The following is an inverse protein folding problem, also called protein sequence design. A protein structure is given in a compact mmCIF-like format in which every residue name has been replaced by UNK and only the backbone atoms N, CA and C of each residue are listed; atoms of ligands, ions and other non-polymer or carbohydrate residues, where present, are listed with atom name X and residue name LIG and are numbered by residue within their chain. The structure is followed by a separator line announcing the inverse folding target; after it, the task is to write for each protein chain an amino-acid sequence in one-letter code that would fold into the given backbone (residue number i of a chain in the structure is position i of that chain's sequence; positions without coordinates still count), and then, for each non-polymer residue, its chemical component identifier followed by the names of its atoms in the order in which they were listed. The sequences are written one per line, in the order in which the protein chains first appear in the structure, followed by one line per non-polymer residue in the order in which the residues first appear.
data_IF_740620063681
#
_entry.id   IF_740620063681
#
_cell.length_a   1.000
_cell.length_b   1.000
_cell.length_c   1.000
_cell.angle_alpha   90.00
_cell.angle_beta   90.00
_cell.angle_gamma   90.00
#
_symmetry.space_group_name_H-M   'P 1'
#
loop_
_entity.id
_entity.type
_entity.pdbx_description
1 polymer ?
#
# COMPACT_ATOMS: atom_id res chain seq x y z
N UNK A 1 4.87 5.29 -53.67
CA UNK A 1 3.75 5.39 -52.77
C UNK A 1 4.28 5.85 -51.00
N UNK A 2 3.07 5.70 -51.14
CA UNK A 2 2.82 6.96 -49.93
C UNK A 2 3.12 5.81 -48.64
N UNK A 3 4.53 6.83 -48.18
CA UNK A 3 5.16 7.15 -46.52
C UNK A 3 4.64 8.25 -45.93
N UNK A 4 3.27 7.70 -45.74
CA UNK A 4 2.87 8.82 -44.69
C UNK A 4 2.61 7.94 -42.94
N UNK A 5 3.62 8.18 -42.09
CA UNK A 5 2.86 8.67 -40.70
C UNK A 5 1.81 7.73 -40.23
N UNK A 6 2.92 6.47 -39.86
CA UNK A 6 2.92 5.88 -38.39
C UNK A 6 2.84 6.60 -37.39
N UNK A 7 1.43 7.65 -36.90
CA UNK A 7 0.95 8.49 -35.70
C UNK A 7 1.71 6.86 -34.56
N UNK A 8 3.01 7.81 -33.62
CA UNK A 8 3.06 6.52 -32.52
C UNK A 8 1.75 7.16 -31.76
N UNK A 9 0.87 6.13 -31.76
CA UNK A 9 -0.15 5.79 -30.60
C UNK A 9 0.33 5.17 -29.46
N UNK A 10 0.74 6.56 -28.41
CA UNK A 10 1.12 6.11 -27.56
C UNK A 10 -0.27 6.21 -26.37
N UNK A 11 -1.09 5.67 -26.71
CA UNK A 11 -2.53 5.25 -25.78
C UNK A 11 -2.21 3.96 -25.06
N UNK A 12 -1.67 5.04 -23.90
CA UNK A 12 -2.30 4.44 -22.47
C UNK A 12 -2.27 3.07 -22.23
N UNK A 13 -1.47 2.30 -21.79
CA UNK A 13 -1.77 0.71 -21.22
C UNK A 13 -2.41 1.23 -20.48
N UNK A 14 -3.93 0.39 -20.30
CA UNK A 14 -4.74 -0.05 -19.52
C UNK A 14 -4.15 -0.83 -18.37
N UNK A 15 -3.09 -0.38 -17.80
CA UNK A 15 -2.47 -0.90 -16.18
C UNK A 15 -3.33 0.61 -15.88
N UNK A 16 -4.43 0.57 -15.44
CA UNK A 16 -4.79 1.38 -14.62
C UNK A 16 -4.01 0.69 -12.95
N UNK A 17 -3.11 0.64 -12.52
CA UNK A 17 -2.11 0.60 -11.77
C UNK A 17 -3.06 0.11 -10.17
N UNK A 18 -3.98 -0.31 -9.82
CA UNK A 18 -4.96 -1.16 -8.87
C UNK A 18 -3.99 -1.32 -8.22
N UNK A 19 -3.45 -0.83 -7.19
CA UNK A 19 -2.79 -0.94 -5.96
C UNK A 19 -3.22 -2.42 -5.34
N UNK A 20 -2.88 -3.50 -5.68
CA UNK A 20 -3.49 -4.55 -5.19
C UNK A 20 -3.30 -4.83 -3.61
N UNK A 21 -2.75 -3.90 -2.87
CA UNK A 21 -2.50 -3.70 -1.35
C UNK A 21 -2.74 -2.33 -0.77
N UNK A 22 -3.22 -1.48 0.14
CA UNK A 22 -3.51 -0.97 0.86
C UNK A 22 -2.70 -0.94 2.54
N UNK A 23 -1.21 -0.32 3.07
CA UNK A 23 -1.18 -0.48 3.89
C UNK A 23 -1.31 0.64 4.99
N UNK A 24 -2.02 0.46 6.16
CA UNK A 24 -2.34 1.33 6.98
C UNK A 24 -1.39 1.20 8.33
N UNK A 25 -0.75 2.16 8.61
CA UNK A 25 0.31 2.49 9.63
C UNK A 25 0.10 4.03 10.96
N UNK A 26 0.98 3.72 11.73
CA UNK A 26 1.40 5.17 12.47
C UNK A 26 2.39 4.72 13.17
N UNK A 27 3.07 6.53 13.56
CA UNK A 27 4.18 6.73 13.93
C UNK A 27 4.10 6.17 15.43
N UNK A 28 2.86 5.28 16.01
CA UNK A 28 2.79 4.88 17.07
C UNK A 28 3.80 3.90 17.72
N UNK A 29 3.30 2.95 16.24
CA UNK A 29 4.07 1.89 16.12
C UNK A 29 5.81 1.95 16.22
N UNK A 30 6.30 0.87 16.70
CA UNK A 30 7.94 0.69 16.78
C UNK A 30 8.79 1.16 14.89
N UNK A 31 9.46 1.50 15.30
CA UNK A 31 10.34 2.31 13.78
C UNK A 31 10.71 0.93 13.24
N UNK A 32 11.27 -0.11 14.20
CA UNK A 32 11.63 -1.39 13.06
C UNK A 32 10.24 -2.01 12.46
N UNK A 33 9.18 -2.46 12.87
CA UNK A 33 8.06 -2.45 12.22
C UNK A 33 7.89 -1.98 11.13
N UNK A 34 7.95 -0.06 11.16
CA UNK A 34 7.01 0.51 10.06
C UNK A 34 8.42 0.55 9.00
N UNK A 35 9.67 0.30 9.30
CA UNK A 35 10.26 -0.18 7.85
C UNK A 35 10.47 -1.13 7.65
N UNK A 36 10.40 -2.18 7.79
CA UNK A 36 9.70 -3.90 8.02
C UNK A 36 8.39 -3.67 6.79
N UNK A 37 7.09 -3.01 7.13
CA UNK A 37 6.05 -2.27 6.16
C UNK A 37 6.06 -1.80 4.96
N UNK A 38 7.63 -0.81 5.23
CA UNK A 38 7.81 -0.07 3.67
C UNK A 38 8.39 -0.82 2.84
N UNK A 39 9.29 -1.83 3.50
CA UNK A 39 10.11 -2.68 2.12
C UNK A 39 9.12 -3.71 1.95
N UNK A 40 7.81 -4.20 2.47
CA UNK A 40 7.41 -5.57 1.94
C UNK A 40 6.38 -4.95 0.92
N UNK A 41 5.47 -3.35 1.24
CA UNK A 41 5.28 -2.78 0.43
C UNK A 41 5.58 -2.32 -0.86
N UNK A 42 6.94 -1.75 -0.65
CA UNK A 42 7.85 -1.37 -1.75
C UNK A 42 7.72 -2.52 -2.67
N UNK A 43 7.97 -3.65 -2.41
CA UNK A 43 8.05 -4.84 -3.43
C UNK A 43 7.09 -5.40 -4.01
N UNK A 44 5.41 -4.51 -3.77
CA UNK A 44 4.33 -5.27 -4.09
C UNK A 44 3.57 -3.88 -4.97
N UNK A 45 4.55 -2.57 -4.66
CA UNK A 45 3.76 -1.70 -5.06
C UNK A 45 2.75 -1.24 -4.70
N UNK A 46 2.32 -1.70 -2.88
CA UNK A 46 1.60 -1.10 -2.20
C UNK A 46 1.20 0.41 -1.74
N UNK A 47 0.44 0.98 -1.87
CA UNK A 47 -0.16 2.12 -0.99
C UNK A 47 0.09 1.95 0.58
N UNK A 48 1.03 3.12 1.32
CA UNK A 48 1.15 3.12 2.70
C UNK A 48 0.51 4.64 2.72
N UNK A 49 -0.22 4.42 4.25
CA UNK A 49 -0.91 5.35 4.13
C UNK A 49 -0.76 5.04 6.49
N UNK A 50 -0.16 6.42 5.93
CA UNK A 50 0.43 7.09 7.40
C UNK A 50 -1.20 8.03 8.19
N UNK A 51 -1.31 7.31 9.80
CA UNK A 51 -2.42 7.58 10.55
C UNK A 51 -1.69 8.94 11.36
N UNK A 52 -2.37 10.15 10.86
CA UNK A 52 -2.03 11.26 12.02
C UNK A 52 -0.87 12.17 11.80
N UNK A 53 -0.38 12.97 12.84
CA UNK A 53 0.53 14.04 13.14
C UNK A 53 1.60 13.65 14.09
N UNK A 54 2.52 13.73 14.25
CA UNK A 54 3.50 13.47 15.63
C UNK A 54 2.54 15.45 16.40
N UNK A 55 2.80 15.15 17.40
CA UNK A 55 2.59 16.48 18.23
C UNK A 55 1.42 17.51 17.48
N UNK A 56 0.79 17.01 16.70
CA UNK A 56 0.14 17.82 15.67
C UNK A 56 0.54 19.12 14.91
N UNK A 57 1.81 18.38 14.46
CA UNK A 57 2.43 19.17 13.78
C UNK A 57 2.98 18.34 12.24
N UNK A 58 2.55 19.05 11.43
CA UNK A 58 2.80 19.03 10.14
C UNK A 58 4.12 18.52 9.92
N UNK A 59 4.90 19.89 9.56
CA UNK A 59 6.42 19.97 9.45
C UNK A 59 7.43 18.62 10.23
N UNK A 60 7.29 18.19 11.93
CA UNK A 60 7.51 17.09 12.62
C UNK A 60 7.32 16.02 11.54
N UNK A 61 6.37 15.84 10.94
CA UNK A 61 5.45 14.28 10.47
C UNK A 61 6.18 14.04 9.36
N UNK A 62 6.45 14.92 8.75
CA UNK A 62 7.40 14.83 7.76
C UNK A 62 9.07 14.99 8.05
N UNK A 63 9.35 15.35 8.77
CA UNK A 63 10.84 15.14 9.23
C UNK A 63 10.90 13.70 9.32
N UNK A 64 10.11 13.63 10.40
CA UNK A 64 10.11 11.97 10.98
C UNK A 64 9.96 11.16 10.03
N UNK A 65 9.10 11.32 8.75
CA UNK A 65 8.55 10.72 7.67
C UNK A 65 9.80 10.42 6.61
N UNK A 66 10.87 11.49 6.19
CA UNK A 66 11.69 11.56 5.49
C UNK A 66 13.15 10.76 6.48
N UNK A 67 13.12 10.69 7.20
CA UNK A 67 14.20 9.80 8.64
C UNK A 67 13.57 8.39 8.52
N UNK A 68 12.40 7.76 8.54
CA UNK A 68 12.06 6.59 8.15
C UNK A 68 12.22 5.79 6.64
N UNK A 69 11.67 6.44 5.71
CA UNK A 69 11.65 6.31 4.01
C UNK A 69 13.29 6.84 3.56
N UNK A 70 14.65 6.95 4.48
CA UNK A 70 15.73 7.53 4.01
C UNK A 70 16.17 6.27 2.92
N UNK A 71 16.21 4.89 3.26
CA UNK A 71 16.91 3.90 2.91
C UNK A 71 15.93 3.00 2.08
N UNK A 72 14.33 3.44 1.72
CA UNK A 72 13.00 3.32 1.40
C UNK A 72 12.58 3.59 0.20
N UNK A 73 12.30 3.56 -1.15
CA UNK A 73 11.87 4.66 -2.20
C UNK A 73 10.27 4.31 -1.97
N UNK A 74 9.75 3.70 -0.90
CA UNK A 74 8.28 3.90 -0.42
C UNK A 74 8.14 5.07 0.10
N UNK A 75 7.18 6.11 -0.62
CA UNK A 75 6.68 7.35 0.43
C UNK A 75 5.21 6.92 1.49
N UNK A 76 4.78 8.07 2.20
CA UNK A 76 3.65 7.58 3.03
C UNK A 76 2.66 8.49 2.53
N UNK A 77 0.80 8.77 2.54
CA UNK A 77 -0.29 9.16 2.27
C UNK A 77 -0.37 9.55 3.21
N UNK A 78 -0.86 10.68 3.99
CA UNK A 78 -1.59 10.96 4.81
C UNK A 78 -2.55 11.72 4.32
N UNK A 79 -3.77 10.44 4.20
CA UNK A 79 -5.33 10.55 4.04
C UNK A 79 -5.56 9.79 5.04
N UNK A 80 -6.78 10.60 5.78
CA UNK A 80 -7.87 10.45 6.63
C UNK A 80 -9.11 9.61 6.68
N UNK A 81 -9.10 10.23 5.12
CA UNK A 81 -10.45 9.23 4.60
C UNK A 81 -10.27 8.00 4.11
N UNK A 82 -8.81 7.64 3.59
CA UNK A 82 -8.80 6.39 3.58
C UNK A 82 -9.33 5.40 4.57
N UNK A 83 -8.75 5.59 5.96
CA UNK A 83 -8.97 5.43 7.09
C UNK A 83 -10.05 5.07 7.34
N UNK A 84 -11.33 5.91 7.26
CA UNK A 84 -13.16 5.87 7.25
C UNK A 84 -13.11 5.23 6.27
N UNK A 85 -12.53 5.10 4.90
CA UNK A 85 -13.24 4.26 4.06
C UNK A 85 -13.41 2.67 4.30
N UNK A 86 -12.45 2.40 4.86
CA UNK A 86 -11.94 1.14 5.29
C UNK A 86 -12.33 0.77 6.58
N UNK A 87 -12.92 1.57 7.35
CA UNK A 87 -13.31 1.32 8.86
C UNK A 87 -11.82 1.01 9.81
N UNK A 88 -10.82 1.33 9.53
CA UNK A 88 -9.51 1.23 9.69
C UNK A 88 -9.75 1.64 10.96
N UNK A 89 -9.52 0.98 12.20
CA UNK A 89 -9.70 1.14 13.76
C UNK A 89 -8.58 1.03 14.50
N UNK A 90 -7.58 0.27 13.93
CA UNK A 90 -6.65 -0.45 14.64
C UNK A 90 -5.48 -0.50 13.35
N UNK A 91 -4.32 -0.12 13.76
CA UNK A 91 -2.87 -0.28 13.44
C UNK A 91 -1.69 -0.76 13.98
N UNK A 92 -1.17 -1.68 12.99
CA UNK A 92 -1.18 -2.08 11.59
C UNK A 92 -2.58 -2.68 10.83
N UNK A 93 -2.61 -2.27 9.70
CA UNK A 93 -3.80 -2.84 9.09
C UNK A 93 -3.21 -2.88 7.45
N UNK A 94 -3.71 -4.32 6.76
CA UNK A 94 -3.63 -3.91 5.60
C UNK A 94 -4.68 -4.55 4.98
N UNK A 95 -5.06 -3.70 3.73
CA UNK A 95 -6.53 -3.99 2.83
C UNK A 95 -5.71 -4.62 1.67
N UNK A 96 -6.55 -5.37 1.42
CA UNK A 96 -6.48 -5.93 -0.13
C UNK A 96 -7.73 -6.06 -0.68
N UNK A 97 -7.52 -4.79 -2.00
CA UNK A 97 -8.34 -5.05 -3.20
C UNK A 97 -8.65 -5.50 -4.31
N UNK A 98 -9.77 -6.02 -4.74
CA UNK A 98 -10.10 -7.36 -5.61
C UNK A 98 -10.69 -6.36 -6.69
N UNK A 99 -10.64 -6.63 -7.92
CA UNK A 99 -11.32 -5.83 -9.41
C UNK A 99 -12.40 -5.20 -9.37
N UNK A 100 -13.36 -6.20 -8.36
CA UNK A 100 -14.83 -5.86 -8.06
C UNK A 100 -15.01 -4.80 -7.22
N UNK A 101 -14.08 -4.20 -6.58
CA UNK A 101 -13.29 -3.39 -5.31
C UNK A 101 -14.50 -4.03 -4.28
N UNK A 102 -14.21 -5.37 -4.08
CA UNK A 102 -14.52 -6.16 -2.52
C UNK A 102 -13.01 -5.91 -2.02
N UNK A 103 -13.34 -6.33 -0.66
CA UNK A 103 -12.22 -5.82 -0.04
C UNK A 103 -12.01 -6.52 0.96
N UNK A 104 -10.51 -6.91 1.46
CA UNK A 104 -10.55 -7.83 2.92
C UNK A 104 -9.58 -6.91 3.84
N UNK A 105 -10.15 -6.78 4.87
CA UNK A 105 -8.76 -5.95 5.99
C UNK A 105 -8.33 -6.90 7.05
N UNK A 106 -6.78 -7.07 7.12
CA UNK A 106 -6.19 -8.09 8.04
C UNK A 106 -5.50 -7.42 9.10
N UNK A 107 -5.76 -7.38 10.05
CA UNK A 107 -5.37 -6.84 11.08
C UNK A 107 -3.86 -7.20 11.93
N UNK A 108 -3.02 -6.65 12.13
CA UNK A 108 -1.66 -6.87 13.23
C UNK A 108 -0.60 -7.10 12.78
N UNK A 109 0.47 -6.84 13.28
CA UNK A 109 1.58 -7.15 12.80
C UNK A 109 2.35 -8.38 12.51
N UNK A 110 1.89 -8.66 11.26
CA UNK A 110 2.14 -10.18 11.21
C UNK A 110 3.25 -10.06 9.69
N UNK A 111 3.54 -8.58 9.25
CA UNK A 111 4.03 -8.70 7.83
C UNK A 111 2.82 -9.07 6.25
N UNK A 112 3.52 -8.52 5.45
CA UNK A 112 2.59 -8.69 4.52
C UNK A 112 1.82 -10.37 3.75
N UNK A 113 3.14 -10.57 3.74
CA UNK A 113 3.04 -12.26 3.67
C UNK A 113 1.99 -13.02 4.43
N UNK A 114 1.93 -13.00 5.10
CA UNK A 114 1.07 -13.53 5.93
C UNK A 114 -0.15 -13.11 5.95
N UNK A 115 -0.50 -11.76 6.25
CA UNK A 115 -1.33 -10.73 5.82
C UNK A 115 -2.16 -11.75 4.62
N UNK A 116 -1.30 -11.58 3.59
CA UNK A 116 -1.73 -12.32 2.27
C UNK A 116 -2.22 -13.12 2.33
N UNK A 117 -1.59 -14.30 2.65
CA UNK A 117 -1.97 -15.19 3.04
C UNK A 117 -3.65 -15.65 3.41
N UNK A 118 -4.13 -14.69 4.74
CA UNK A 118 -5.12 -15.09 5.84
C UNK A 118 -6.10 -14.77 4.95
N UNK A 119 -5.96 -13.30 3.82
CA UNK A 119 -6.82 -12.95 3.38
C UNK A 119 -6.92 -13.85 1.93
N UNK A 120 -6.37 -14.48 1.44
CA UNK A 120 -6.54 -15.26 0.36
C UNK A 120 -7.14 -16.41 0.49
N UNK A 121 -6.99 -17.00 1.39
CA UNK A 121 -8.02 -18.21 2.71
C UNK A 121 -9.18 -18.53 2.99
N UNK A 122 -9.09 -16.78 3.51
CA UNK A 122 -10.98 -16.28 4.01
C UNK A 122 -11.85 -16.20 2.59
N UNK A 123 -11.57 -15.44 1.65
CA UNK A 123 -12.49 -14.70 1.00
C UNK A 123 -12.05 -14.88 -0.68
N UNK A 124 -10.63 -15.87 -0.71
CA UNK A 124 -10.17 -16.28 -2.41
C UNK A 124 -9.40 -15.24 -2.92
N UNK A 125 -9.35 -13.69 -2.15
CA UNK A 125 -9.02 -12.81 -3.04
C UNK A 125 -7.99 -12.54 -3.85
N UNK A 126 -8.03 -12.52 -5.18
CA UNK A 126 -7.25 -12.11 -6.08
C UNK A 126 -6.39 -11.28 -5.93
N UNK A 127 -6.12 -10.09 -5.47
CA UNK A 127 -5.84 -9.12 -4.72
C UNK A 127 -4.42 -9.93 -3.70
N UNK A 128 -4.57 -10.65 -3.02
CA UNK A 128 -4.21 -11.54 -1.83
C UNK A 128 -3.14 -12.40 -2.52
N UNK A 129 -3.42 -13.06 -3.50
CA UNK A 129 -2.78 -13.77 -4.34
C UNK A 129 -1.62 -13.28 -4.99
N UNK A 130 -1.96 -11.92 -5.61
CA UNK A 130 -0.46 -10.91 -6.66
C UNK A 130 0.52 -10.88 -5.62
N UNK A 131 -0.16 -10.44 -4.20
CA UNK A 131 0.76 -10.05 -3.22
C UNK A 131 1.78 -11.43 -3.03
N UNK A 132 1.05 -12.47 -2.85
CA UNK A 132 2.24 -13.57 -2.13
C UNK A 132 2.49 -14.36 -3.42
N UNK A 133 2.53 -14.15 -4.72
CA UNK A 133 3.37 -14.39 -6.07
C UNK A 133 4.57 -13.54 -5.96
N UNK A 134 4.74 -12.06 -5.65
CA UNK A 134 5.21 -10.80 -6.02
C UNK A 134 6.27 -10.99 -4.76
N UNK A 135 5.77 -11.74 -3.40
CA UNK A 135 6.89 -11.69 -2.51
C UNK A 135 7.58 -13.04 -2.44
N UNK A 136 7.46 -13.83 -3.08
CA UNK A 136 7.74 -15.28 -3.18
C UNK A 136 8.91 -14.99 -4.39
#
# INVERSE_FOLDING_TARGET
MRCKLFVLIMMMSNSCFAHVAKVFISFSMPEMSIKQWLQQAEKVHAQVYLRGFIDNSFKQTINKATLVIKDNSQGFLLDPKEFERYKIEKVPAVVFVDDNQESITVYGDVGLLPAAQLAATRVESKAAKEVIEKLT
#
